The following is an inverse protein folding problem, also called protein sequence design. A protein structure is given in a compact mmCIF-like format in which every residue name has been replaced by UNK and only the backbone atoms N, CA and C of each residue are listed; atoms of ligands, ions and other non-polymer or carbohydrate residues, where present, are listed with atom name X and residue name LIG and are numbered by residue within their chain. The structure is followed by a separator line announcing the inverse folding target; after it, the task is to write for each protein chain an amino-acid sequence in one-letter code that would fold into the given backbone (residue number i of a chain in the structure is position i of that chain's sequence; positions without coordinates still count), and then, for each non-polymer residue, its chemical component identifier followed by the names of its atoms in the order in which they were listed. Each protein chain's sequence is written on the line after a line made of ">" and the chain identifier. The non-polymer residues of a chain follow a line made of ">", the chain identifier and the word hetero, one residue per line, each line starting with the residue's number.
data_IF_215459832891
#
_entry.id   IF_215459832891
#
_cell.length_a   1.000
_cell.length_b   1.000
_cell.length_c   1.000
_cell.angle_alpha   90.00
_cell.angle_beta   90.00
_cell.angle_gamma   90.00
#
_symmetry.space_group_name_H-M   'P 1'
#
loop_
_entity.id
_entity.type
_entity.pdbx_description
1 polymer ?
#
# COMPACT_ATOMS: atom_id res chain seq x y z
N UNK A 1 4.71 10.41 3.79
CA UNK A 1 3.49 10.36 4.01
C UNK A 1 3.51 9.68 5.63
N UNK A 2 2.35 9.72 6.57
CA UNK A 2 2.49 9.12 7.60
C UNK A 2 1.37 7.79 7.55
N UNK A 3 2.58 6.78 8.71
CA UNK A 3 1.66 5.52 8.21
C UNK A 3 0.06 5.43 8.47
N UNK A 4 -0.57 6.22 9.18
CA UNK A 4 -2.32 6.39 9.72
C UNK A 4 -2.32 7.02 8.47
N UNK A 5 -2.25 7.70 7.26
CA UNK A 5 -2.73 8.55 6.39
C UNK A 5 -2.78 7.95 5.47
N UNK A 6 -1.60 6.81 5.45
CA UNK A 6 -1.56 5.34 4.32
C UNK A 6 -2.77 4.33 4.35
N UNK A 7 -2.72 4.32 5.67
CA UNK A 7 -4.10 2.99 5.87
C UNK A 7 -5.49 3.62 6.04
N UNK A 8 -5.48 4.73 6.67
CA UNK A 8 -6.71 5.40 6.09
C UNK A 8 -7.53 5.51 4.13
N UNK A 9 -6.38 5.93 3.49
CA UNK A 9 -6.45 5.86 2.41
C UNK A 9 -6.48 4.18 1.57
N UNK A 10 -5.97 3.68 2.24
CA UNK A 10 -5.64 1.98 1.98
C UNK A 10 -6.98 1.36 2.39
N UNK A 11 -7.94 2.07 3.04
CA UNK A 11 -9.14 1.18 3.67
C UNK A 11 -9.91 1.00 2.64
N UNK A 12 -9.66 1.89 1.20
CA UNK A 12 -10.94 1.32 0.34
C UNK A 12 -10.27 0.16 -0.35
N UNK A 13 -9.44 0.03 -0.41
CA UNK A 13 -8.63 -1.07 -1.28
C UNK A 13 -9.34 -2.98 -0.42
N UNK A 14 -10.48 -3.20 -1.00
CA UNK A 14 -11.07 -4.23 -0.65
C UNK A 14 -11.05 -5.38 -1.26
N UNK A 15 -9.74 -5.66 -2.01
CA UNK A 15 -9.59 -6.86 -3.19
C UNK A 15 -10.21 -6.54 -4.40
N UNK A 16 -11.08 -5.40 -4.80
CA UNK A 16 -11.57 -5.57 -6.28
C UNK A 16 -11.03 -4.30 -7.36
N UNK A 17 -9.38 -3.66 -6.59
CA UNK A 17 -8.94 -2.41 -6.91
C UNK A 17 -7.71 -2.61 -7.62
N UNK A 18 -7.07 -2.05 -8.11
CA UNK A 18 -5.19 -2.04 -8.12
C UNK A 18 -4.89 -0.90 -7.38
N UNK A 19 -3.75 -1.15 -6.93
CA UNK A 19 -3.10 0.28 -6.77
C UNK A 19 -1.77 0.09 -7.29
N UNK A 20 -1.00 1.40 -6.96
CA UNK A 20 0.38 1.81 -7.22
C UNK A 20 1.16 2.79 -6.84
N UNK A 21 2.10 2.21 -5.87
CA UNK A 21 2.99 2.97 -5.39
C UNK A 21 4.04 3.36 -6.02
N UNK A 22 4.36 4.77 -5.70
CA UNK A 22 4.86 5.58 -6.12
C UNK A 22 6.28 5.97 -5.03
N UNK A 23 7.50 5.53 -5.30
CA UNK A 23 8.42 5.97 -3.94
C UNK A 23 9.76 6.83 -4.93
N UNK A 24 10.06 7.14 -3.86
CA UNK A 24 11.22 8.79 -4.01
C UNK A 24 12.01 8.82 -4.95
N UNK A 25 12.70 7.41 -4.95
CA UNK A 25 13.96 6.94 -5.22
C UNK A 25 13.96 5.86 -6.09
N UNK A 26 12.51 5.11 -6.58
CA UNK A 26 12.20 3.85 -7.63
C UNK A 26 11.73 4.39 -8.89
N UNK A 27 12.50 4.40 -9.79
CA UNK A 27 11.77 4.67 -10.91
C UNK A 27 10.32 4.06 -11.71
N UNK A 28 10.12 2.83 -11.34
CA UNK A 28 8.76 1.86 -11.53
C UNK A 28 7.87 1.97 -10.00
N UNK A 29 6.60 1.85 -10.24
CA UNK A 29 5.77 2.18 -9.41
C UNK A 29 5.80 0.61 -8.71
N UNK A 30 5.35 0.24 -7.51
CA UNK A 30 4.83 -1.19 -7.44
C UNK A 30 3.45 -1.34 -7.35
N UNK A 31 3.08 -2.40 -8.16
CA UNK A 31 1.63 -1.93 -8.79
C UNK A 31 1.23 -3.55 -7.93
N UNK A 32 0.18 -3.56 -7.34
CA UNK A 32 -0.77 -4.61 -6.50
C UNK A 32 -1.94 -4.62 -6.92
N UNK A 33 -1.97 -5.91 -7.44
CA UNK A 33 -2.97 -6.20 -8.04
C UNK A 33 -4.43 -6.46 -6.97
N UNK A 34 -5.69 -6.61 -6.96
CA UNK A 34 -6.62 -7.05 -6.56
C UNK A 34 -6.42 -6.65 -4.91
N UNK A 35 -5.80 -5.36 -4.97
CA UNK A 35 -4.92 -4.46 -3.68
C UNK A 35 -5.61 -4.91 -2.23
N UNK A 36 -5.58 -5.57 -1.24
CA UNK A 36 -5.82 -5.93 0.08
C UNK A 36 -5.17 -4.83 1.57
N UNK A 37 -5.75 -4.03 1.86
CA UNK A 37 -5.17 -3.71 3.40
C UNK A 37 -5.08 -4.82 3.90
N UNK A 38 -3.62 -5.20 4.44
CA UNK A 38 -3.65 -6.36 5.38
C UNK A 38 -4.45 -5.35 7.27
N UNK A 39 -4.69 -5.06 7.85
CA UNK A 39 -5.26 -5.11 9.58
C UNK A 39 -3.68 -4.92 10.02
N UNK A 40 -3.73 -3.68 11.01
CA UNK A 40 -2.95 -3.11 11.40
C UNK A 40 -2.66 -4.51 12.49
N UNK A 41 -1.02 -4.86 12.66
CA UNK A 41 -0.48 -5.72 13.79
C UNK A 41 0.40 -5.24 14.57
N UNK A 42 0.95 -5.71 15.72
CA UNK A 42 2.10 -5.50 16.74
C UNK A 42 3.09 -4.48 16.45
N UNK A 43 3.35 -4.66 15.03
CA UNK A 43 4.83 -3.98 14.40
C UNK A 43 4.80 -2.69 13.39
N UNK A 44 3.23 -2.28 13.72
CA UNK A 44 2.99 -0.92 13.00
C UNK A 44 3.14 -0.69 11.46
N UNK A 45 3.29 -1.83 10.87
CA UNK A 45 4.07 -2.11 9.46
C UNK A 45 2.84 -1.87 8.46
N UNK A 46 2.55 -0.92 7.50
CA UNK A 46 1.28 -0.98 6.53
C UNK A 46 1.25 -1.93 5.78
N UNK A 47 0.61 -2.54 5.83
CA UNK A 47 1.02 -4.33 4.35
C UNK A 47 0.14 -4.05 3.57
N UNK A 48 0.21 -4.23 2.40
CA UNK A 48 -0.80 -5.02 1.21
C UNK A 48 -0.80 -6.44 1.23
N UNK A 49 -1.89 -6.47 0.69
CA UNK A 49 -1.55 -8.19 -0.14
C UNK A 49 -2.66 -8.49 -1.56
N UNK A 50 -2.08 -8.74 -2.48
CA UNK A 50 -2.65 -9.27 -3.55
C UNK A 50 -3.45 -10.82 -3.53
N UNK A 51 -3.67 -11.41 -2.24
CA UNK A 51 -3.70 -12.55 -2.07
C UNK A 51 -2.62 -13.70 -2.48
N UNK A 52 -1.67 -13.50 -3.11
CA UNK A 52 -0.60 -14.54 -3.23
C UNK A 52 0.79 -13.86 -2.37
N UNK A 53 0.83 -12.72 -1.59
CA UNK A 53 2.13 -12.20 -1.82
C UNK A 53 1.81 -11.00 -0.49
N UNK A 54 2.82 -10.80 0.34
CA UNK A 54 2.41 -9.76 1.21
C UNK A 54 3.35 -8.37 0.86
N UNK A 55 3.11 -7.18 0.81
CA UNK A 55 3.88 -6.11 0.64
C UNK A 55 4.18 -5.93 1.74
N UNK A 56 5.67 -5.31 2.20
CA UNK A 56 5.64 -4.47 3.51
C UNK A 56 6.13 -3.00 3.01
N UNK A 57 5.20 -1.83 3.86
CA UNK A 57 5.18 -0.31 2.87
C UNK A 57 5.88 0.40 3.85
N UNK A 58 7.07 1.11 3.59
CA UNK A 58 8.08 2.27 4.12
C UNK A 58 6.82 3.45 3.59
N UNK A 59 6.23 3.88 4.29
CA UNK A 59 5.56 5.09 4.28
C UNK A 59 6.12 6.18 3.62
N UNK A 60 6.95 7.07 4.86
CA UNK A 60 8.03 7.74 4.67
C UNK A 60 8.45 8.08 3.37
N UNK A 61 8.66 6.64 2.24
CA UNK A 61 9.52 6.80 0.83
C UNK A 61 8.67 7.15 0.14
N UNK A 62 7.35 6.97 0.00
CA UNK A 62 6.55 7.09 -0.89
C UNK A 62 5.88 8.28 -1.17
N UNK A 63 6.23 8.84 -2.68
CA UNK A 63 5.89 9.85 -3.51
C UNK A 63 4.63 10.19 -3.54
N UNK A 64 3.92 9.19 -3.97
CA UNK A 64 2.17 9.21 -4.11
C UNK A 64 1.47 8.30 -4.69
N UNK A 65 0.56 7.75 -4.21
CA UNK A 65 -0.55 6.26 -4.34
C UNK A 65 -1.76 6.81 -5.56
N UNK A 66 -1.65 5.57 -6.69
CA UNK A 66 -2.56 5.30 -8.03
C UNK A 66 -3.39 4.58 -6.77
N UNK A 67 -5.04 4.61 -6.59
CA UNK A 67 -5.94 3.76 -6.06
C UNK A 67 -7.01 3.78 -7.60
N UNK A 68 -6.95 2.56 -8.41
CA UNK A 68 -7.99 2.50 -9.12
C UNK A 68 -9.28 1.94 -8.77
#
# INVERSE_FOLDING_TARGET
>A
MTQDQLRQAFGELNGERDTALYFLQCPHPLVVSNALLIPEEPDEVVKLTDGQKVYLIDAERIAWVEIG
#
